data_IF_246486610321
#
_entry.id   IF_246486610321
#
_cell.length_a   1.000
_cell.length_b   1.000
_cell.length_c   1.000
_cell.angle_alpha   90.00
_cell.angle_beta   90.00
_cell.angle_gamma   90.00
#
_symmetry.space_group_name_H-M   'P 1'
#
loop_
_entity.id
_entity.type
_entity.pdbx_description
1 polymer ?
#
# COMPACT_ATOMS: atom_id res chain seq x y z
N UNK A 1 -7.03 15.71 9.32
CA UNK A 1 -6.57 14.70 7.98
C UNK A 1 -6.05 13.54 8.35
N UNK A 2 -6.00 12.74 7.28
CA UNK A 2 -6.00 11.07 7.94
C UNK A 2 -4.53 10.54 6.58
N UNK A 3 -3.59 10.02 7.00
CA UNK A 3 -2.20 9.36 6.27
C UNK A 3 -2.92 7.91 6.45
N UNK A 4 -2.35 7.25 5.80
CA UNK A 4 -2.20 5.62 6.16
C UNK A 4 -0.63 5.12 5.76
N UNK A 5 -0.34 4.08 6.13
CA UNK A 5 0.78 2.93 6.23
C UNK A 5 0.17 1.82 5.36
N UNK A 6 0.45 1.57 4.54
CA UNK A 6 0.22 -0.38 3.67
C UNK A 6 1.45 -1.00 4.27
N UNK A 7 1.09 -2.14 4.98
CA UNK A 7 1.56 -3.23 6.24
C UNK A 7 1.39 -4.57 5.27
N UNK A 8 2.18 -5.38 5.67
CA UNK A 8 1.92 -7.06 5.42
C UNK A 8 1.58 -7.52 6.66
N UNK A 9 0.32 -8.32 6.10
CA UNK A 9 -0.03 -9.32 7.39
C UNK A 9 0.90 -9.98 7.98
N UNK A 10 0.88 -10.73 9.29
CA UNK A 10 1.89 -11.28 9.92
C UNK A 10 2.38 -12.37 9.50
N UNK A 11 1.24 -12.82 8.86
CA UNK A 11 1.27 -14.41 8.37
C UNK A 11 2.20 -14.10 6.88
N UNK A 12 1.82 -12.94 5.93
CA UNK A 12 3.09 -13.20 4.51
C UNK A 12 4.06 -12.61 4.99
N UNK A 13 4.52 -11.83 5.69
CA UNK A 13 5.79 -11.49 6.07
C UNK A 13 6.79 -13.03 6.89
N UNK A 14 5.86 -13.51 7.28
CA UNK A 14 6.53 -14.70 7.85
C UNK A 14 6.69 -15.40 6.78
N UNK A 15 6.24 -15.80 5.96
CA UNK A 15 6.13 -16.89 4.74
C UNK A 15 7.41 -16.16 3.77
N UNK A 16 7.86 -14.85 3.85
CA UNK A 16 8.82 -14.21 3.52
C UNK A 16 8.61 -13.41 2.29
N UNK A 17 7.40 -13.04 1.94
CA UNK A 17 6.66 -11.75 1.56
C UNK A 17 7.29 -10.39 1.93
N UNK A 18 7.77 -9.52 1.24
CA UNK A 18 8.19 -8.25 1.34
C UNK A 18 7.83 -7.08 0.44
N UNK A 19 7.56 -5.87 1.44
CA UNK A 19 6.69 -4.53 0.71
C UNK A 19 7.36 -3.65 1.32
N UNK A 20 8.42 -2.44 -0.53
CA UNK A 20 8.80 -1.12 -0.14
C UNK A 20 7.39 -0.59 0.65
N UNK A 21 8.07 -0.09 1.84
CA UNK A 21 6.90 1.25 2.68
C UNK A 21 6.63 1.99 1.69
N UNK A 22 5.09 2.20 1.72
CA UNK A 22 3.73 2.50 1.44
C UNK A 22 3.12 3.47 1.98
N UNK A 23 3.23 4.96 2.06
CA UNK A 23 2.66 5.77 2.23
C UNK A 23 1.44 6.46 1.68
N UNK A 24 0.42 6.21 1.95
CA UNK A 24 -1.18 7.32 1.53
C UNK A 24 -0.76 8.80 2.18
N UNK A 25 -0.71 9.44 1.25
CA UNK A 25 -0.76 10.87 1.25
C UNK A 25 -2.55 11.32 1.71
N UNK A 26 -2.17 12.24 2.53
CA UNK A 26 -3.60 13.07 2.74
C UNK A 26 -4.42 13.08 1.60
N UNK A 27 -5.60 12.94 1.37
CA UNK A 27 -6.49 13.27 -0.15
C UNK A 27 -6.38 12.49 -1.21
N UNK A 28 -5.22 11.53 -1.16
CA UNK A 28 -5.27 10.00 -2.09
C UNK A 28 -6.66 9.51 -2.27
N UNK A 29 -7.25 9.44 -3.70
CA UNK A 29 -7.76 8.74 -3.80
C UNK A 29 -7.76 7.53 -4.94
N UNK A 30 -7.87 6.53 -4.68
CA UNK A 30 -6.91 5.75 -5.87
C UNK A 30 -7.36 3.77 -5.42
N UNK A 31 -7.01 3.15 -6.11
CA UNK A 31 -6.61 2.01 -5.48
C UNK A 31 -5.14 1.67 -5.60
N UNK A 32 -4.86 1.34 -4.55
CA UNK A 32 -3.25 1.15 -4.30
C UNK A 32 -2.36 -0.01 -4.71
N UNK A 33 -1.38 0.65 -5.65
CA UNK A 33 -0.63 -0.50 -6.64
C UNK A 33 0.41 -0.56 -5.15
N UNK A 34 1.12 -2.17 -4.91
CA UNK A 34 2.11 -2.96 -4.38
C UNK A 34 3.04 -3.10 -5.43
N UNK A 35 4.06 -2.83 -4.44
CA UNK A 35 5.38 -3.73 -4.85
C UNK A 35 5.73 -4.53 -4.04
N UNK A 36 5.67 -6.05 -4.61
CA UNK A 36 6.03 -7.29 -3.51
C UNK A 36 6.99 -7.99 -3.85
N UNK A 37 8.15 -8.23 -3.32
CA UNK A 37 8.72 -8.85 -3.05
C UNK A 37 8.80 -10.48 -2.36
N UNK A 38 9.10 -11.64 -3.36
CA UNK A 38 9.27 -12.62 -3.03
C UNK A 38 10.36 -13.26 -1.94
N UNK A 39 10.49 -14.48 -0.91
CA UNK A 39 11.78 -15.01 -0.45
C UNK A 39 11.63 -15.88 -1.22
N UNK A 40 12.72 -16.71 -0.18
CA UNK A 40 13.24 -18.00 -0.79
C UNK A 40 12.35 -18.85 -1.03
N UNK A 41 10.64 -19.57 -0.80
CA UNK A 41 9.45 -20.06 -0.72
C UNK A 41 8.91 -19.39 -1.32
N UNK A 42 8.24 -20.14 -2.49
CA UNK A 42 7.42 -19.43 -3.26
C UNK A 42 5.85 -19.17 -2.28
N UNK A 43 5.46 -18.15 -2.75
CA UNK A 43 4.02 -17.77 -1.81
C UNK A 43 2.98 -17.53 -2.71
N UNK A 44 2.16 -18.26 -2.70
CA UNK A 44 0.62 -18.47 -3.82
C UNK A 44 -0.17 -17.20 -3.34
N UNK A 45 -0.49 -16.15 -4.10
CA UNK A 45 -1.36 -15.23 -3.84
C UNK A 45 -2.71 -14.84 -4.73
N UNK A 46 -3.80 -15.83 -4.21
CA UNK A 46 -4.67 -15.89 -4.68
C UNK A 46 -5.81 -14.41 -5.22
N UNK A 47 -6.21 -14.05 -6.08
CA UNK A 47 -7.42 -13.28 -5.79
C UNK A 47 -8.05 -13.61 -4.51
N UNK A 48 -8.15 -11.45 -3.99
CA UNK A 48 -9.14 -11.95 -3.03
C UNK A 48 -8.39 -12.21 -1.31
N UNK A 49 -7.82 -12.41 -1.53
CA UNK A 49 -6.79 -12.94 -0.13
C UNK A 49 -6.04 -11.72 -0.05
N UNK A 50 -6.81 -11.40 1.69
CA UNK A 50 -6.09 -10.45 2.33
C UNK A 50 -5.00 -11.03 2.48
N UNK A 51 -3.86 -10.29 1.93
CA UNK A 51 -2.52 -10.68 2.42
C UNK A 51 -1.69 -9.04 2.97
N UNK A 52 -2.18 -7.45 2.81
CA UNK A 52 -1.75 -6.38 3.29
C UNK A 52 -3.21 -5.46 4.12
N UNK A 53 -2.55 -4.77 4.73
CA UNK A 53 -4.05 -3.86 5.72
C UNK A 53 -3.20 -2.53 5.56
N UNK A 54 -4.08 -1.42 5.66
CA UNK A 54 -3.51 0.00 6.39
C UNK A 54 -3.73 0.42 7.43
N UNK A 55 -2.81 0.77 8.11
CA UNK A 55 -2.46 1.45 9.09
C UNK A 55 -2.90 3.10 9.12
N UNK A 56 -3.95 3.75 9.84
CA UNK A 56 -4.01 5.26 9.83
C UNK A 56 -3.68 5.59 10.52
N UNK A 57 -3.03 6.56 10.68
CA UNK A 57 -2.80 7.86 11.38
C UNK A 57 -3.19 9.41 10.89
N UNK A 58 -3.65 10.26 12.10
CA UNK A 58 -4.03 11.32 12.17
C UNK A 58 -2.87 12.58 11.73
N UNK A 59 -3.43 13.28 10.65
CA UNK A 59 -1.96 14.02 10.35
C UNK A 59 -2.56 15.32 11.26
N UNK A 60 -1.29 16.22 11.75
CA UNK A 60 -1.36 17.24 12.51
C UNK A 60 -1.54 18.38 11.99
N UNK A 61 -1.59 19.15 12.08
CA UNK A 61 -1.35 20.54 11.28
C UNK A 61 -2.53 20.59 10.29
N UNK A 62 -2.47 21.44 9.23
CA UNK A 62 -2.85 22.10 7.94
C UNK A 62 -2.30 21.14 7.11
N UNK A 63 -2.81 19.71 6.25
CA UNK A 63 -1.82 19.29 5.42
C UNK A 63 -1.99 19.50 3.69
N UNK A 64 -1.02 19.27 3.29
CA UNK A 64 -0.81 19.17 1.75
C UNK A 64 -1.78 18.33 0.68
N UNK A 65 -2.53 18.40 0.12
CA UNK A 65 -3.98 17.39 -0.14
C UNK A 65 -3.11 16.81 -1.21
N UNK A 66 -2.88 15.92 -1.17
CA UNK A 66 -2.46 14.58 -2.96
C UNK A 66 -2.93 15.01 -4.16
N UNK A 67 -2.14 15.84 -4.88
CA UNK A 67 -2.51 15.83 -6.23
C UNK A 67 -1.63 15.73 -7.03
N UNK A 68 -1.08 14.62 -7.17
CA UNK A 68 0.20 13.91 -7.90
C UNK A 68 -0.42 12.87 -8.63
N UNK A 69 0.62 12.17 -9.90
CA UNK A 69 0.28 11.94 -11.22
C UNK A 69 -0.94 10.54 -10.89
N UNK A 70 -0.59 10.25 -9.48
CA UNK A 70 -1.21 8.67 -9.40
C UNK A 70 -2.87 8.62 -9.00
N UNK A 71 -3.21 10.23 -8.60
CA UNK A 71 -4.82 10.54 -8.36
C UNK A 71 -5.47 9.91 -8.85
N UNK A 72 -6.86 9.07 -8.58
CA UNK A 72 -7.81 8.65 -9.44
C UNK A 72 -7.07 7.32 -9.73
N UNK A 73 -6.13 6.79 -9.16
CA UNK A 73 -5.57 5.25 -10.08
C UNK A 73 -6.33 4.58 -9.86
N UNK A 74 -6.37 3.03 -11.33
CA UNK A 74 -7.32 2.01 -11.04
C UNK A 74 -6.09 0.87 -11.72
N UNK A 75 -6.31 -0.40 -11.15
CA UNK A 75 -5.05 -1.56 -11.70
C UNK A 75 -3.93 -1.03 -10.68
N UNK A 76 -2.68 -1.97 -11.57
CA UNK A 76 -1.63 -1.98 -11.21
C UNK A 76 -1.33 -1.03 -11.95
N UNK A 77 -0.79 0.06 -11.60
CA UNK A 77 -0.01 1.38 -12.50
C UNK A 77 0.94 1.38 -12.27
N UNK A 78 2.16 1.61 -13.68
CA UNK A 78 3.40 1.61 -14.03
C UNK A 78 3.99 2.81 -13.44
N UNK A 79 4.89 3.11 -13.27
CA UNK A 79 5.86 4.67 -13.10
C UNK A 79 5.52 5.30 -14.69
N UNK A 80 5.12 6.78 -14.01
CA UNK A 80 4.89 7.95 -15.36
C UNK A 80 5.82 8.91 -14.89
#
# INVERSE_FOLDING_TARGET
DVAGLVELRSTFARLGLSIPPTVIDSGFEGQITLEVHGGAFPVVLKRGVRFAHIVFFRVEGEPVPYRGRYQGQRGVTLPR
#
